data_IF_198926199926
#
_entry.id   IF_198926199926
#
_cell.length_a   1.000
_cell.length_b   1.000
_cell.length_c   1.000
_cell.angle_alpha   90.00
_cell.angle_beta   90.00
_cell.angle_gamma   90.00
#
_symmetry.space_group_name_H-M   'P 1'
#
loop_
_entity.id
_entity.type
_entity.pdbx_description
1 polymer ?
#
# COMPACT_ATOMS: atom_id res chain seq x y z
N UNK A 1 10.61 12.62 -31.77
CA UNK A 1 10.22 12.48 -30.71
C UNK A 1 11.37 12.64 -29.57
N UNK A 2 11.25 13.78 -28.99
CA UNK A 2 12.20 14.25 -27.85
C UNK A 2 11.79 13.38 -26.53
N UNK A 3 12.60 12.61 -25.54
CA UNK A 3 12.03 11.98 -24.71
C UNK A 3 11.84 13.14 -23.38
N UNK A 4 10.94 12.88 -22.39
CA UNK A 4 10.32 13.66 -22.05
C UNK A 4 11.72 13.63 -20.64
N UNK A 5 12.31 14.03 -20.56
CA UNK A 5 13.13 14.19 -19.33
C UNK A 5 12.63 13.57 -18.04
N UNK A 6 12.91 12.36 -17.41
CA UNK A 6 12.23 11.70 -16.48
C UNK A 6 13.38 12.80 -15.51
N UNK A 7 12.39 13.41 -14.87
CA UNK A 7 12.32 14.67 -13.54
C UNK A 7 12.94 12.97 -12.23
N UNK A 8 14.17 12.93 -11.96
CA UNK A 8 14.43 12.22 -10.69
C UNK A 8 14.15 12.83 -9.36
N UNK A 9 13.72 12.13 -8.58
CA UNK A 9 13.91 12.82 -7.17
C UNK A 9 14.65 12.32 -6.23
N UNK A 10 15.12 13.10 -5.39
CA UNK A 10 16.25 12.42 -3.92
C UNK A 10 15.01 12.15 -3.01
N UNK A 11 14.97 10.98 -2.55
CA UNK A 11 14.48 10.77 -0.84
C UNK A 11 15.58 9.74 0.12
N UNK A 12 15.24 10.67 1.27
CA UNK A 12 15.90 10.42 2.21
C UNK A 12 14.93 9.64 3.01
N UNK A 13 15.69 7.93 3.01
CA UNK A 13 15.34 6.38 3.24
C UNK A 13 15.80 6.03 4.67
N UNK A 14 15.22 5.61 5.89
CA UNK A 14 14.97 5.15 6.50
C UNK A 14 15.31 3.53 6.46
N UNK A 15 16.47 2.56 7.14
CA UNK A 15 16.58 1.32 6.82
C UNK A 15 16.81 0.41 7.99
N UNK A 16 16.05 -0.56 8.04
CA UNK A 16 16.13 -1.22 9.35
C UNK A 16 17.00 -2.30 8.91
N UNK A 17 18.21 -3.05 9.95
CA UNK A 17 18.77 -3.46 9.60
C UNK A 17 18.62 -4.73 10.62
N UNK A 18 19.19 -5.90 10.41
CA UNK A 18 19.10 -7.15 11.54
C UNK A 18 19.72 -7.12 12.81
N UNK A 19 20.72 -6.25 12.70
CA UNK A 19 21.66 -5.81 13.90
C UNK A 19 22.33 -4.53 14.03
N UNK A 20 22.21 -3.72 14.67
CA UNK A 20 22.17 -1.71 15.11
C UNK A 20 21.31 -1.32 14.70
N UNK A 21 21.55 0.18 15.12
CA UNK A 21 20.32 0.94 14.75
C UNK A 21 19.95 0.76 13.35
N UNK A 22 19.20 1.94 12.89
CA UNK A 22 18.56 1.75 10.99
C UNK A 22 19.67 2.55 10.82
N UNK A 23 19.72 2.51 9.24
CA UNK A 23 20.68 3.50 8.78
C UNK A 23 19.77 4.75 8.06
N UNK A 24 20.59 5.74 7.64
CA UNK A 24 19.59 6.79 7.29
C UNK A 24 20.46 7.00 5.59
N UNK A 25 19.91 6.76 4.54
CA UNK A 25 20.94 7.07 2.95
C UNK A 25 19.71 8.03 2.69
N UNK A 26 20.49 8.64 1.52
CA UNK A 26 19.89 9.33 0.37
C UNK A 26 19.67 8.72 -1.05
N UNK A 27 18.49 7.92 -1.53
CA UNK A 27 18.48 7.85 -2.98
C UNK A 27 17.97 8.15 -4.16
N UNK A 28 18.67 8.04 -5.21
CA UNK A 28 17.28 8.88 -5.95
C UNK A 28 17.27 7.98 -6.87
N UNK A 29 15.53 8.38 -7.41
CA UNK A 29 14.86 7.13 -8.18
C UNK A 29 14.15 8.40 -8.85
N UNK A 30 13.63 7.68 -10.27
CA UNK A 30 12.43 7.39 -11.40
C UNK A 30 10.95 8.02 -10.43
N UNK A 31 10.94 7.18 -9.56
CA UNK A 31 9.66 7.02 -8.39
C UNK A 31 10.20 6.51 -7.08
N UNK A 32 9.60 6.87 -6.13
CA UNK A 32 10.59 6.25 -4.96
C UNK A 32 10.20 4.61 -4.76
N UNK A 33 9.53 3.96 -4.99
CA UNK A 33 9.82 2.42 -5.21
C UNK A 33 11.45 2.17 -6.05
N UNK A 34 11.57 2.81 -6.79
CA UNK A 34 13.48 2.37 -7.24
C UNK A 34 14.42 3.14 -6.59
N UNK A 35 14.23 4.41 -6.04
CA UNK A 35 14.87 4.62 -4.40
C UNK A 35 15.06 4.04 -3.63
N UNK A 36 13.64 3.37 -2.46
CA UNK A 36 13.64 1.69 -1.94
C UNK A 36 14.72 0.77 -2.34
N UNK A 37 14.28 0.18 -3.58
CA UNK A 37 15.01 -0.68 -4.29
C UNK A 37 16.72 -0.31 -4.32
N UNK A 38 16.77 0.62 -4.57
CA UNK A 38 18.83 1.02 -4.49
C UNK A 38 19.45 1.21 -3.36
N UNK A 39 18.64 1.80 -2.28
CA UNK A 39 18.69 2.39 -0.99
C UNK A 39 18.89 0.30 -0.17
N UNK A 40 17.65 -0.04 -0.14
CA UNK A 40 17.86 -1.63 -0.02
C UNK A 40 18.80 -2.54 -0.13
N UNK A 41 19.10 -2.85 -1.50
CA UNK A 41 20.43 -3.45 -2.36
C UNK A 41 21.76 -2.40 -1.48
N UNK A 42 21.99 -1.11 -1.16
CA UNK A 42 22.97 -0.95 -0.99
C UNK A 42 23.41 -1.15 0.62
N UNK A 43 22.20 -1.65 1.28
CA UNK A 43 22.22 -1.87 2.47
C UNK A 43 22.23 -3.28 3.18
N UNK A 44 22.76 -4.03 2.37
CA UNK A 44 22.11 -5.63 2.23
C UNK A 44 21.58 -6.16 3.28
N UNK A 45 20.34 -6.85 3.26
CA UNK A 45 19.43 -7.26 4.79
C UNK A 45 18.69 -6.63 5.34
N UNK A 46 18.62 -4.95 4.92
CA UNK A 46 17.94 -4.11 4.89
C UNK A 46 16.51 -3.98 4.78
N UNK A 47 15.75 -3.09 5.04
CA UNK A 47 14.57 -3.03 4.62
C UNK A 47 14.04 -2.10 4.54
N UNK A 48 13.32 -1.09 3.85
CA UNK A 48 12.54 0.42 4.39
C UNK A 48 11.69 0.43 5.29
N UNK A 49 11.50 1.25 6.25
CA UNK A 49 11.29 2.00 7.87
C UNK A 49 10.16 3.10 7.70
N UNK A 50 10.82 4.11 7.09
CA UNK A 50 9.97 5.80 6.85
C UNK A 50 11.13 6.31 5.78
N UNK A 51 10.22 7.34 5.09
CA UNK A 51 10.67 7.88 4.10
C UNK A 51 10.62 9.51 4.26
N UNK A 52 11.25 10.12 3.31
CA UNK A 52 10.92 11.37 3.19
C UNK A 52 11.67 11.90 1.79
N UNK A 53 11.37 13.09 0.96
CA UNK A 53 11.51 13.84 -0.18
C UNK A 53 13.11 14.19 0.65
N UNK A 54 14.16 14.21 -0.35
CA UNK A 54 15.30 14.75 0.46
C UNK A 54 15.15 16.32 0.47
N UNK A 55 15.73 17.55 1.07
CA UNK A 55 16.17 18.68 0.61
C UNK A 55 17.43 18.50 0.14
N UNK A 56 17.31 20.14 -0.87
CA UNK A 56 17.91 20.41 -1.62
C UNK A 56 19.41 20.26 -1.40
N UNK A 57 19.93 20.57 0.02
CA UNK A 57 21.08 20.42 0.53
C UNK A 57 21.96 19.71 0.99
N UNK A 58 21.10 18.31 1.04
CA UNK A 58 20.75 16.87 1.12
C UNK A 58 21.54 16.27 -0.25
N UNK A 59 21.19 17.08 -1.49
CA UNK A 59 21.04 16.41 -3.14
C UNK A 59 22.75 16.85 -3.33
N UNK A 60 23.20 15.75 -3.30
CA UNK A 60 24.99 16.11 -4.15
C UNK A 60 24.62 16.98 -5.69
N UNK A 61 25.78 18.13 -5.39
CA UNK A 61 25.73 18.95 -6.48
C UNK A 61 26.65 19.18 -7.01
N UNK A 62 26.84 18.66 -8.55
CA UNK A 62 28.54 19.07 -9.22
C UNK A 62 28.54 17.83 -10.03
N UNK A 63 28.50 16.68 -9.59
CA UNK A 63 28.82 15.66 -10.55
C UNK A 63 27.79 15.24 -11.38
N UNK A 64 28.11 14.14 -12.73
CA UNK A 64 27.20 13.74 -13.05
C UNK A 64 27.10 12.35 -12.46
N UNK A 65 26.55 11.88 -11.56
CA UNK A 65 26.20 10.78 -10.45
C UNK A 65 25.50 10.01 -11.14
N UNK A 66 26.26 8.45 -11.53
CA UNK A 66 25.42 7.76 -12.40
C UNK A 66 23.98 7.53 -11.82
N UNK A 67 23.53 6.27 -12.88
CA UNK A 67 22.29 5.54 -12.03
C UNK A 67 22.59 4.78 -10.54
N UNK A 68 21.65 5.39 -10.03
CA UNK A 68 21.49 4.50 -8.56
C UNK A 68 22.72 5.56 -7.29
N UNK A 69 22.85 6.43 -7.60
CA UNK A 69 23.93 6.89 -6.38
C UNK A 69 23.15 7.02 -5.08
N UNK A 70 23.87 6.65 -3.74
CA UNK A 70 23.36 6.67 -3.33
C UNK A 70 24.64 7.53 -2.08
N UNK A 71 23.62 8.42 -1.32
CA UNK A 71 24.58 8.68 -0.12
C UNK A 71 24.41 8.43 1.39
N UNK A 72 25.73 8.22 2.16
CA UNK A 72 25.16 7.89 3.76
C UNK A 72 25.23 8.92 4.69
N UNK A 73 23.75 8.83 4.96
CA UNK A 73 23.51 9.89 5.94
C UNK A 73 24.09 10.06 7.75
N UNK A 74 24.07 8.52 7.69
CA UNK A 74 24.55 8.11 9.18
C UNK A 74 23.31 7.02 9.61
N UNK A 75 22.86 7.61 10.88
CA UNK A 75 22.65 6.54 11.53
C UNK A 75 20.45 7.53 11.62
N UNK A 76 19.50 6.86 11.80
CA UNK A 76 18.22 7.40 12.01
C UNK A 76 17.71 6.65 13.68
N UNK A 77 17.25 7.84 14.25
CA UNK A 77 16.53 7.54 15.19
C UNK A 77 15.09 6.15 14.80
N UNK A 78 14.62 6.83 13.54
CA UNK A 78 13.32 6.02 13.44
C UNK A 78 13.40 4.41 13.78
N UNK A 79 12.61 4.01 14.58
CA UNK A 79 12.46 2.52 14.83
C UNK A 79 11.01 2.44 14.73
N UNK A 80 10.44 1.80 13.66
CA UNK A 80 9.33 0.78 13.65
C UNK A 80 8.84 -0.62 14.81
N UNK A 81 7.50 -0.09 15.28
CA UNK A 81 7.10 -1.70 16.48
C UNK A 81 6.78 -2.43 15.18
N UNK A 82 6.38 -2.16 14.38
CA UNK A 82 5.49 -3.05 12.98
C UNK A 82 6.41 -2.95 11.78
N UNK A 83 7.00 -4.39 11.08
CA UNK A 83 7.38 -3.91 9.51
C UNK A 83 6.22 -3.82 8.10
N UNK A 84 6.29 -2.06 7.85
CA UNK A 84 5.14 -1.80 7.20
C UNK A 84 4.62 -2.67 5.63
N UNK A 85 3.42 -2.83 5.54
CA UNK A 85 3.66 -3.31 4.07
C UNK A 85 3.94 -3.03 3.00
N UNK A 86 4.57 -3.19 2.10
CA UNK A 86 4.98 -2.39 1.00
C UNK A 86 4.12 -2.02 0.00
N UNK A 87 4.45 -0.78 -0.65
CA UNK A 87 2.94 0.05 -0.88
C UNK A 87 3.03 1.19 -0.20
N UNK A 88 3.34 0.97 1.19
CA UNK A 88 2.92 1.87 2.56
C UNK A 88 3.96 2.41 3.04
N UNK A 89 4.68 3.67 3.33
CA UNK A 89 5.50 4.09 4.54
C UNK A 89 5.41 5.39 5.09
N UNK A 90 5.07 5.54 6.31
CA UNK A 90 5.74 6.89 7.44
C UNK A 90 6.40 7.55 6.83
N UNK A 91 6.27 9.43 7.31
CA UNK A 91 7.25 10.38 7.11
C UNK A 91 8.07 9.52 8.00
N UNK A 92 9.58 10.42 7.48
CA UNK A 92 10.63 10.67 8.66
C UNK A 92 10.07 11.35 9.63
N UNK A 93 10.70 11.09 11.16
CA UNK A 93 10.83 11.69 11.95
C UNK A 93 8.96 11.57 12.54
N UNK A 94 8.05 10.92 12.07
CA UNK A 94 6.63 10.84 12.08
C UNK A 94 6.36 9.42 12.68
N UNK A 95 7.47 8.55 12.85
CA UNK A 95 7.59 7.18 13.45
C UNK A 95 6.95 7.10 14.97
N UNK A 96 7.08 7.75 15.56
CA UNK A 96 7.11 8.27 17.51
C UNK A 96 5.34 7.78 17.67
N UNK A 97 4.28 8.03 16.93
CA UNK A 97 3.05 7.95 17.14
C UNK A 97 2.68 6.67 16.68
N UNK A 98 3.97 5.67 15.82
CA UNK A 98 3.27 4.38 15.25
C UNK A 98 4.06 3.56 16.21
N UNK A 99 5.10 3.62 17.62
CA UNK A 99 5.64 3.17 18.09
C UNK A 99 5.17 1.52 18.68
N UNK A 100 3.30 1.77 18.76
CA UNK A 100 2.66 0.53 19.72
C UNK A 100 1.93 0.28 18.20
N UNK A 101 2.57 0.42 17.10
CA UNK A 101 1.78 -0.31 15.82
C UNK A 101 2.16 -1.65 16.19
N UNK A 102 0.59 -2.66 15.64
CA UNK A 102 1.32 -3.74 15.87
C UNK A 102 0.05 -4.52 15.10
N UNK A 103 0.25 -5.95 14.56
CA UNK A 103 -0.79 -7.20 13.77
C UNK A 103 -1.90 -6.99 14.72
N UNK A 104 -3.32 -6.60 14.23
CA UNK A 104 -4.63 -7.46 14.82
C UNK A 104 -5.92 -6.61 14.34
N UNK A 105 -6.84 -7.03 14.86
CA UNK A 105 -8.14 -6.47 14.36
C UNK A 105 -9.18 -6.08 14.90
N UNK A 106 -9.60 -4.94 14.58
CA UNK A 106 -10.71 -4.53 15.49
C UNK A 106 -12.20 -4.28 14.52
N UNK A 107 -13.17 -4.06 15.53
CA UNK A 107 -14.64 -3.79 15.02
C UNK A 107 -14.39 -2.16 15.20
N UNK A 108 -15.25 -1.90 14.27
CA UNK A 108 -15.60 -0.12 14.38
C UNK A 108 -17.15 -0.12 14.34
N UNK A 109 -16.93 0.97 15.75
CA UNK A 109 -18.89 1.25 15.99
C UNK A 109 -19.40 2.06 15.02
N UNK A 110 -20.43 0.99 14.28
CA UNK A 110 -21.07 2.12 13.35
C UNK A 110 -22.16 0.83 12.98
N UNK A 111 -23.82 1.75 13.85
CA UNK A 111 -24.88 1.40 13.67
C UNK A 111 -25.33 0.95 12.90
N UNK A 112 -25.40 1.59 11.48
CA UNK A 112 -25.81 0.49 9.84
C UNK A 112 -24.90 0.13 9.18
N UNK A 113 -23.72 -0.32 9.91
CA UNK A 113 -22.74 -1.53 8.80
C UNK A 113 -21.73 -1.80 9.92
N UNK A 114 -21.27 -3.29 9.13
CA UNK A 114 -20.63 -4.16 10.00
C UNK A 114 -19.27 -3.51 9.49
N UNK A 115 -18.13 -2.89 10.31
CA UNK A 115 -16.64 -2.73 9.82
C UNK A 115 -16.45 -3.54 10.60
N UNK A 116 -15.38 -4.69 10.00
CA UNK A 116 -14.36 -5.44 10.54
C UNK A 116 -13.14 -4.74 9.79
N UNK A 117 -11.71 -4.33 10.40
CA UNK A 117 -10.44 -3.81 10.00
C UNK A 117 -9.58 -4.56 10.34
N UNK A 118 -9.04 -5.03 9.79
CA UNK A 118 -7.34 -5.93 10.29
C UNK A 118 -6.10 -5.47 9.53
N UNK A 119 -5.33 -5.14 10.13
CA UNK A 119 -3.67 -4.66 9.94
C UNK A 119 -2.59 -5.62 10.42
N UNK A 120 -1.68 -5.64 9.43
CA UNK A 120 -0.88 -6.44 9.58
C UNK A 120 0.68 -5.84 9.38
N UNK A 121 1.57 -6.88 9.13
CA UNK A 121 3.10 -6.54 8.59
C UNK A 121 3.14 -6.93 7.39
N UNK A 122 4.33 -6.44 6.94
CA UNK A 122 4.75 -6.96 5.36
C UNK A 122 4.54 -8.59 4.85
N UNK A 123 5.04 -9.24 6.08
CA UNK A 123 5.23 -10.41 6.00
C UNK A 123 3.60 -11.25 5.65
N UNK A 124 3.27 -10.84 6.74
CA UNK A 124 2.08 -11.83 6.24
C UNK A 124 0.68 -10.81 5.27
N UNK A 125 1.10 -9.89 4.82
CA UNK A 125 -0.01 -8.85 4.31
C UNK A 125 -0.70 -10.20 2.77
N UNK A 126 -0.40 -10.49 2.31
CA UNK A 126 -0.76 -11.50 0.98
C UNK A 126 -1.25 -12.67 1.92
N UNK A 127 -0.77 -13.38 2.11
CA UNK A 127 -1.59 -14.82 2.99
C UNK A 127 -2.49 -14.20 3.67
N UNK A 128 -2.65 -12.79 4.72
CA UNK A 128 -4.02 -12.69 5.27
C UNK A 128 -5.21 -11.91 3.95
N UNK A 129 -4.97 -11.24 2.89
CA UNK A 129 -5.67 -11.04 2.33
C UNK A 129 -6.30 -11.97 1.48
N UNK A 130 -5.62 -12.76 0.84
CA UNK A 130 -5.76 -14.15 -0.31
C UNK A 130 -6.43 -14.89 0.58
N UNK A 131 -5.56 -15.76 1.99
CA UNK A 131 -6.84 -16.58 2.86
C UNK A 131 -7.72 -15.68 2.94
N UNK A 132 -8.44 -14.41 3.50
CA UNK A 132 -9.68 -14.36 3.37
C UNK A 132 -10.47 -14.33 2.13
N UNK A 133 -9.67 -14.40 0.99
CA UNK A 133 -10.08 -14.13 -0.53
C UNK A 133 -10.83 -15.61 -0.84
N UNK A 134 -9.95 -16.61 -0.17
CA UNK A 134 -10.15 -17.94 0.06
C UNK A 134 -11.69 -18.43 0.58
N UNK A 135 -11.74 -17.96 1.99
CA UNK A 135 -12.74 -18.24 2.62
C UNK A 135 -14.37 -17.41 2.20
N UNK A 136 -14.84 -16.56 1.79
CA UNK A 136 -15.48 -16.13 0.76
C UNK A 136 -17.03 -16.84 0.29
N UNK A 137 -17.76 -17.24 0.85
CA UNK A 137 -18.65 -18.37 0.30
C UNK A 137 -19.14 -17.75 -0.97
N UNK A 138 -19.35 -16.56 -1.28
CA UNK A 138 -20.03 -15.86 -2.78
C UNK A 138 -19.20 -14.87 -3.33
N UNK A 139 -18.20 -14.86 -3.46
CA UNK A 139 -17.07 -13.60 -4.16
C UNK A 139 -17.60 -13.69 -5.68
N UNK A 140 -18.39 -12.31 -5.93
CA UNK A 140 -19.28 -12.15 -6.98
C UNK A 140 -17.86 -11.24 -7.85
N UNK A 141 -17.66 -10.35 -8.37
CA UNK A 141 -16.34 -9.40 -9.03
C UNK A 141 -15.79 -8.88 -7.66
N UNK A 142 -14.26 -8.97 -8.47
CA UNK A 142 -13.30 -7.75 -8.19
C UNK A 142 -12.98 -6.49 -8.91
N UNK A 143 -12.75 -5.94 -7.71
CA UNK A 143 -12.71 -3.95 -8.73
C UNK A 143 -11.05 -3.73 -8.17
N UNK A 144 -10.60 -3.22 -9.25
CA UNK A 144 -9.16 -2.61 -8.83
C UNK A 144 -9.25 -1.47 -8.93
N UNK A 145 -9.50 -0.15 -8.12
CA UNK A 145 -9.12 1.17 -8.13
C UNK A 145 -8.04 1.69 -8.31
N UNK A 146 -7.48 2.52 -9.18
CA UNK A 146 -6.10 2.85 -9.82
C UNK A 146 -6.15 4.11 -9.40
N UNK A 147 -5.88 4.50 -8.05
CA UNK A 147 -6.37 5.99 -7.47
C UNK A 147 -5.82 7.14 -8.15
N UNK A 148 -6.02 8.13 -7.75
CA UNK A 148 -5.73 9.41 -8.55
C UNK A 148 -4.22 10.36 -8.62
N UNK A 149 -3.73 10.42 -7.17
CA UNK A 149 -2.29 10.57 -6.83
C UNK A 149 -1.17 9.09 -7.53
N UNK A 150 -1.91 8.33 -8.15
CA UNK A 150 -0.50 7.62 -9.27
C UNK A 150 -0.12 8.46 -10.00
N UNK A 151 1.03 8.57 -9.65
CA UNK A 151 1.89 9.14 -11.14
C UNK A 151 1.06 10.93 -11.24
N UNK A 152 0.41 11.27 -10.30
CA UNK A 152 -0.37 12.89 -10.27
C UNK A 152 -1.44 12.53 -11.16
N UNK A 153 -2.31 11.80 -11.92
CA UNK A 153 -3.48 11.88 -12.35
C UNK A 153 -4.63 12.35 -12.92
N UNK A 154 -4.63 12.78 -11.16
CA UNK A 154 -5.63 13.70 -11.00
C UNK A 154 -7.35 12.99 -11.11
N UNK A 155 -7.23 11.49 -11.24
CA UNK A 155 -8.45 10.85 -11.48
C UNK A 155 -8.00 9.74 -10.89
N UNK A 156 -9.54 8.81 -10.46
CA UNK A 156 -9.17 7.72 -10.10
C UNK A 156 -10.17 6.49 -11.57
N UNK A 157 -9.66 5.44 -11.44
CA UNK A 157 -9.89 4.90 -12.77
C UNK A 157 -10.38 3.19 -11.96
N UNK A 158 -11.69 2.89 -12.29
CA UNK A 158 -11.73 2.01 -11.60
C UNK A 158 -12.35 0.56 -12.83
N UNK A 159 -11.62 -0.54 -12.14
CA UNK A 159 -11.53 -1.74 -13.07
C UNK A 159 -12.23 -3.04 -12.65
N UNK A 160 -13.67 -3.30 -13.41
CA UNK A 160 -14.14 -4.40 -12.70
C UNK A 160 -14.40 -5.47 -13.67
N UNK A 161 -14.06 -6.89 -13.05
CA UNK A 161 -13.92 -8.14 -13.52
C UNK A 161 -15.63 -8.33 -13.97
N UNK A 162 -16.34 -9.35 -14.99
CA UNK A 162 -17.37 -9.42 -15.01
C UNK A 162 -17.59 -10.35 -13.73
N UNK A 163 -18.93 -11.44 -13.56
CA UNK A 163 -18.68 -11.96 -12.55
C UNK A 163 -17.94 -13.25 -12.35
N UNK A 164 -17.52 -13.53 -11.33
CA UNK A 164 -16.27 -14.41 -11.10
C UNK A 164 -16.03 -15.11 -9.79
N UNK A 165 -15.36 -16.14 -9.62
CA UNK A 165 -15.68 -16.83 -8.32
C UNK A 165 -14.03 -16.68 -7.81
N UNK A 166 -14.23 -16.92 -6.20
CA UNK A 166 -12.91 -16.92 -5.50
C UNK A 166 -11.64 -17.23 -6.07
N UNK A 167 -11.80 -18.46 -6.62
CA UNK A 167 -11.00 -19.22 -7.21
C UNK A 167 -9.73 -18.57 -8.60
N UNK A 168 -10.66 -17.99 -9.36
CA UNK A 168 -10.39 -17.14 -9.98
C UNK A 168 -9.97 -15.64 -10.18
N UNK A 169 -10.42 -15.28 -8.70
CA UNK A 169 -9.97 -14.01 -8.10
C UNK A 169 -8.59 -13.83 -7.45
N UNK A 170 -8.68 -15.27 -6.94
CA UNK A 170 -6.98 -16.01 -5.87
C UNK A 170 -6.13 -15.66 -7.49
N UNK A 171 -6.34 -16.54 -8.92
CA UNK A 171 -5.24 -16.78 -9.37
C UNK A 171 -4.62 -15.76 -10.12
N UNK A 172 -6.13 -14.92 -9.92
CA UNK A 172 -5.30 -13.18 -10.85
C UNK A 172 -4.60 -12.46 -10.23
N UNK A 173 -5.54 -12.41 -8.75
CA UNK A 173 -4.16 -11.78 -7.82
C UNK A 173 -2.97 -12.26 -7.44
N UNK A 174 -2.65 -13.96 -7.63
CA UNK A 174 -1.50 -14.53 -7.55
C UNK A 174 -0.41 -14.06 -8.54
N UNK A 175 -1.07 -14.07 -9.80
CA UNK A 175 -0.48 -13.81 -10.96
C UNK A 175 -0.01 -12.17 -11.44
N UNK A 176 -0.20 -11.29 -10.41
CA UNK A 176 -0.54 -9.86 -10.17
C UNK A 176 -0.26 -9.03 -9.09
N UNK A 177 0.39 -10.29 -7.82
CA UNK A 177 0.76 -9.62 -6.67
C UNK A 177 1.46 -8.19 -6.45
N UNK A 178 2.68 -8.56 -7.32
CA UNK A 178 3.33 -6.93 -7.36
C UNK A 178 2.87 -5.95 -7.80
N UNK A 179 2.00 -5.90 -8.46
CA UNK A 179 1.26 -4.63 -9.42
C UNK A 179 -0.03 -4.62 -8.76
N UNK A 180 -0.52 -4.90 -7.99
CA UNK A 180 -1.80 -4.87 -6.98
C UNK A 180 -2.28 -4.92 -5.46
N UNK A 181 -1.30 -5.81 -5.33
CA UNK A 181 -0.99 -6.03 -3.52
C UNK A 181 -0.30 -5.00 -2.98
N UNK A 182 1.24 -4.86 -3.51
CA UNK A 182 2.13 -4.40 -3.07
C UNK A 182 2.05 -2.65 -3.51
N UNK A 183 1.01 -2.60 -4.41
CA UNK A 183 1.08 -1.27 -4.53
C UNK A 183 0.61 -0.24 -3.94
N UNK A 184 0.78 0.64 -3.74
CA UNK A 184 0.02 1.70 -2.54
C UNK A 184 -0.92 2.83 -3.11
N UNK A 185 -0.72 2.43 -4.69
CA UNK A 185 -1.77 3.57 -4.84
C UNK A 185 -2.81 2.88 -6.25
N UNK A 186 -2.89 1.42 -5.60
CA UNK A 186 -4.15 0.65 -6.16
C UNK A 186 -4.94 -0.12 -4.60
N UNK A 187 -6.35 -0.12 -4.66
CA UNK A 187 -7.49 -0.62 -3.59
C UNK A 187 -8.01 -2.15 -4.32
N UNK A 188 -8.04 -2.73 -3.88
CA UNK A 188 -8.93 -3.80 -3.88
C UNK A 188 -9.86 -4.23 -3.51
N UNK A 189 -10.91 -4.29 -4.16
CA UNK A 189 -12.67 -4.92 -3.49
C UNK A 189 -13.11 -6.16 -4.07
N UNK A 190 -13.83 -6.79 -3.25
CA UNK A 190 -14.46 -8.10 -3.52
C UNK A 190 -15.59 -8.37 -3.18
N UNK A 191 -16.50 -8.20 -3.74
CA UNK A 191 -18.17 -7.98 -3.03
C UNK A 191 -18.61 -9.28 -2.94
N UNK A 192 -19.52 -9.61 -2.33
CA UNK A 192 -19.70 -11.16 -1.55
C UNK A 192 -21.30 -10.40 -2.05
N UNK A 193 -22.31 -10.88 -2.69
CA UNK A 193 -23.39 -10.59 -3.46
C UNK A 193 -24.42 -11.23 -2.15
N UNK A 194 -24.11 -12.53 -1.84
CA UNK A 194 -25.19 -13.22 -0.64
C UNK A 194 -25.30 -12.31 0.50
N UNK A 195 -24.47 -11.93 1.04
CA UNK A 195 -24.33 -11.31 2.43
C UNK A 195 -24.20 -9.46 1.69
N UNK A 196 -24.44 -8.95 0.89
CA UNK A 196 -23.92 -7.66 0.93
C UNK A 196 -22.50 -7.15 1.24
N UNK A 197 -21.77 -8.10 1.22
CA UNK A 197 -20.40 -7.51 1.43
C UNK A 197 -19.48 -7.58 0.88
N UNK A 198 -18.65 -6.53 1.49
CA UNK A 198 -17.10 -6.20 0.54
C UNK A 198 -16.35 -6.83 1.40
N UNK A 199 -14.96 -7.26 0.76
CA UNK A 199 -13.31 -7.48 1.15
C UNK A 199 -13.08 -6.39 0.75
N UNK A 200 -12.43 -5.52 1.16
CA UNK A 200 -11.12 -4.53 0.57
C UNK A 200 -10.01 -4.80 1.21
N UNK A 201 -8.72 -4.49 0.25
CA UNK A 201 -7.25 -4.22 0.35
C UNK A 201 -7.60 -2.28 0.28
N UNK A 202 -6.77 -2.01 1.01
CA UNK A 202 -6.86 -0.70 1.37
C UNK A 202 -5.59 0.11 0.59
N UNK A 203 -5.31 1.31 -0.03
CA UNK A 203 -4.04 1.77 -0.42
C UNK A 203 -3.37 2.13 0.76
N UNK A 204 -3.35 2.17 2.01
CA UNK A 204 -3.09 2.38 3.18
C UNK A 204 -2.34 0.45 4.00
N UNK A 205 -3.03 -0.45 3.09
CA UNK A 205 -2.67 -1.73 3.24
C UNK A 205 -3.52 -2.73 4.56
N UNK A 206 -4.39 -1.76 4.74
CA UNK A 206 -5.32 -2.45 5.61
C UNK A 206 -5.89 -3.56 5.39
N UNK A 207 -6.68 -4.56 5.73
CA UNK A 207 -7.65 -5.35 5.00
C UNK A 207 -9.02 -5.07 5.72
N UNK A 208 -10.23 -4.72 4.66
CA UNK A 208 -11.19 -4.11 5.55
C UNK A 208 -12.57 -5.41 5.07
N UNK A 209 -13.45 -5.77 5.80
CA UNK A 209 -14.52 -6.32 5.77
C UNK A 209 -15.56 -5.38 6.09
N UNK A 210 -16.77 -5.03 4.69
CA UNK A 210 -17.50 -4.10 5.25
C UNK A 210 -19.15 -4.81 4.73
N UNK A 211 -20.06 -4.82 5.63
CA UNK A 211 -20.92 -5.66 5.01
C UNK A 211 -22.49 -4.50 5.71
N UNK A 212 -23.78 -4.46 5.10
CA UNK A 212 -25.06 -4.17 5.57
C UNK A 212 -25.68 -5.60 6.80
N UNK A 213 -25.12 -6.27 6.81
CA UNK A 213 -25.50 -7.52 7.95
C UNK A 213 -24.60 -7.91 8.60
N UNK A 214 -24.98 -8.40 10.06
CA UNK A 214 -23.59 -9.15 10.33
C UNK A 214 -23.90 -10.71 10.65
N UNK A 215 -24.34 -11.12 9.47
CA UNK A 215 -24.62 -12.47 9.08
C UNK A 215 -23.02 -13.34 8.91
N UNK A 216 -22.11 -12.95 8.79
CA UNK A 216 -20.85 -13.18 8.99
C UNK A 216 -20.07 -13.12 9.91
N UNK A 217 -20.20 -12.09 10.55
CA UNK A 217 -19.30 -11.50 11.94
C UNK A 217 -18.49 -12.68 12.77
N UNK A 218 -19.22 -13.73 13.46
CA UNK A 218 -18.18 -14.46 13.71
C UNK A 218 -17.40 -15.13 13.10
N UNK A 219 -17.67 -15.36 11.25
CA UNK A 219 -17.14 -16.33 10.65
C UNK A 219 -15.56 -15.75 10.08
N UNK A 220 -15.93 -14.19 10.01
CA UNK A 220 -14.98 -13.01 9.90
C UNK A 220 -13.69 -13.16 10.93
N UNK A 221 -14.40 -13.43 11.81
CA UNK A 221 -13.82 -13.46 13.37
C UNK A 221 -13.01 -14.40 13.71
N UNK A 222 -13.51 -15.85 13.44
CA UNK A 222 -12.80 -16.82 12.91
C UNK A 222 -11.59 -17.10 12.37
N UNK A 223 -12.13 -16.66 10.94
CA UNK A 223 -10.98 -16.89 10.00
C UNK A 223 -9.82 -15.87 10.43
N UNK A 224 -9.90 -14.32 11.40
CA UNK A 224 -8.81 -13.84 11.52
C UNK A 224 -7.59 -14.24 12.41
N UNK A 225 -8.76 -15.06 13.38
CA UNK A 225 -8.21 -16.21 14.61
C UNK A 225 -7.08 -17.22 13.60
N UNK A 226 -7.43 -17.66 12.48
CA UNK A 226 -7.11 -18.84 11.82
C UNK A 226 -5.99 -18.12 11.33
N UNK A 227 -6.09 -17.05 10.71
CA UNK A 227 -4.87 -16.26 10.13
C UNK A 227 -3.63 -15.83 11.04
N UNK A 228 -3.86 -15.95 12.25
CA UNK A 228 -3.19 -15.50 13.34
C UNK A 228 -2.70 -14.21 13.47
N UNK A 229 -4.54 -13.48 13.01
CA UNK A 229 -4.61 -11.83 13.50
C UNK A 229 -5.28 -11.60 14.69
N UNK A 230 -4.43 -11.48 15.91
CA UNK A 230 -5.09 -11.30 17.09
C UNK A 230 -6.84 -9.92 17.11
N UNK A 231 -7.76 -10.14 18.09
CA UNK A 231 -8.67 -8.64 18.20
C UNK A 231 -7.72 -8.19 19.09
N UNK A 232 -7.74 -6.47 18.34
CA UNK A 232 -7.55 -5.69 19.73
C UNK A 232 -8.43 -4.59 19.53
N UNK A 233 -8.25 -4.18 21.16
CA UNK A 233 -9.51 -2.91 21.31
C UNK A 233 -9.42 -1.26 20.42
N UNK A 234 -8.06 -1.25 19.98
CA UNK A 234 -7.73 -0.51 19.05
C UNK A 234 -6.38 -0.49 17.93
N UNK A 235 -6.12 -0.06 16.76
CA UNK A 235 -5.46 -0.09 16.19
C UNK A 235 -4.65 1.08 15.57
N UNK A 236 -3.07 1.20 16.36
CA UNK A 236 -2.47 2.27 16.22
C UNK A 236 -2.15 2.02 14.12
N UNK A 237 -2.26 3.23 13.45
CA UNK A 237 -2.42 3.01 11.82
C UNK A 237 -1.68 4.00 11.50
N UNK A 238 -0.95 3.64 10.42
CA UNK A 238 -0.07 4.59 9.16
C UNK A 238 -1.11 5.55 8.64
N UNK A 239 -2.15 5.28 8.18
CA UNK A 239 -3.14 6.49 8.11
C UNK A 239 -3.48 7.56 8.59
N UNK A 240 -3.24 7.65 10.32
CA UNK A 240 -3.06 8.51 11.28
C UNK A 240 -1.50 9.66 11.34
N UNK A 241 -0.55 8.94 10.13
CA UNK A 241 0.76 10.71 10.34
C UNK A 241 1.11 10.57 8.95
N UNK A 242 1.81 11.26 8.48
CA UNK A 242 2.24 11.36 7.09
C UNK A 242 2.95 10.50 6.73
N UNK A 243 2.80 10.29 5.53
CA UNK A 243 3.11 8.83 4.77
C UNK A 243 3.02 9.00 3.11
N UNK A 244 3.74 7.78 2.53
CA UNK A 244 4.18 7.96 1.36
C UNK A 244 3.69 6.92 1.15
N UNK A 245 2.39 6.79 -0.64
CA UNK A 245 2.24 5.22 -1.06
C UNK A 245 3.25 5.16 -2.27
N UNK A 246 3.72 4.20 -2.81
CA UNK A 246 4.70 3.78 -3.61
C UNK A 246 4.28 2.76 -3.75
N UNK A 247 4.71 2.33 -5.38
CA UNK A 247 5.01 1.07 -5.66
C UNK A 247 6.42 -0.06 -6.15
N UNK A 248 6.41 -1.30 -5.98
CA UNK A 248 7.61 -1.77 -6.56
C UNK A 248 8.46 -1.46 -7.44
N UNK A 249 9.83 -1.30 -7.74
CA UNK A 249 10.86 -0.55 -8.62
C UNK A 249 10.25 -1.77 -10.18
N UNK A 250 10.14 -2.86 -10.17
CA UNK A 250 9.53 -3.75 -11.02
C UNK A 250 8.29 -3.30 -11.83
N UNK A 251 7.87 -2.39 -10.93
CA UNK A 251 5.96 -2.83 -11.52
C UNK A 251 5.78 -1.67 -12.44
N UNK A 252 4.84 -1.63 -12.96
CA UNK A 252 4.34 -1.00 -14.64
C UNK A 252 3.72 0.37 -14.17
N UNK A 253 4.38 1.28 -14.87
CA UNK A 253 3.68 2.99 -14.90
C UNK A 253 1.73 2.72 -15.01
N UNK A 254 1.36 3.33 -14.53
CA UNK A 254 -0.40 3.45 -14.66
C UNK A 254 -0.61 2.89 -15.94
N UNK A 255 0.31 4.22 -16.93
CA UNK A 255 -0.64 3.34 -18.20
C UNK A 255 -0.36 2.17 -18.71
N UNK A 256 0.51 1.03 -18.40
CA UNK A 256 0.64 -0.16 -18.82
C UNK A 256 0.05 -0.98 -17.65
N UNK A 257 -0.15 -0.87 -16.55
CA UNK A 257 -0.77 -1.20 -15.74
C UNK A 257 -2.69 -1.62 -16.45
N UNK A 258 -3.39 -0.27 -17.02
CA UNK A 258 -4.45 -0.25 -17.23
C UNK A 258 -4.46 -1.03 -19.03
N UNK A 259 -3.37 -1.81 -19.56
CA UNK A 259 -3.04 -2.19 -20.87
C UNK A 259 -3.25 -3.59 -19.82
N UNK A 260 -2.70 -3.76 -19.01
CA UNK A 260 -2.76 -5.50 -18.31
C UNK A 260 -4.33 -5.93 -18.09
N UNK A 261 -4.43 -5.04 -17.50
CA UNK A 261 -5.70 -4.66 -16.59
C UNK A 261 -7.05 -5.51 -17.88
N UNK A 262 -7.00 -4.73 -18.84
CA UNK A 262 -7.72 -4.65 -20.38
C UNK A 262 -7.72 -6.08 -21.00
N UNK A 263 -6.10 -6.14 -20.92
CA UNK A 263 -6.11 -7.60 -21.11
C UNK A 263 -6.46 -8.82 -21.02
N UNK A 264 -6.73 -8.47 -19.24
CA UNK A 264 -7.12 -9.01 -18.76
C UNK A 264 -8.78 -9.60 -18.11
N UNK A 265 -9.33 -8.83 -19.15
CA UNK A 265 -10.89 -8.87 -19.36
C UNK A 265 -11.53 -8.15 -18.63
N UNK A 266 -10.75 -7.13 -17.95
CA UNK A 266 -11.70 -5.81 -16.81
C UNK A 266 -12.11 -4.53 -17.62
N UNK A 267 -13.29 -4.35 -17.31
CA UNK A 267 -14.02 -3.56 -17.92
C UNK A 267 -14.18 -2.16 -17.12
N UNK A 268 -12.95 -1.42 -17.51
CA UNK A 268 -13.14 0.15 -17.15
C UNK A 268 -14.20 0.53 -17.01
N UNK A 269 -15.31 0.80 -15.85
CA UNK A 269 -16.44 1.13 -15.57
C UNK A 269 -16.72 2.74 -14.78
N UNK A 270 -15.91 3.65 -14.54
CA UNK A 270 -15.85 4.72 -14.24
C UNK A 270 -14.49 5.59 -14.16
N UNK A 271 -14.24 6.46 -14.62
CA UNK A 271 -13.46 7.77 -14.23
C UNK A 271 -13.71 9.09 -13.04
N UNK A 272 -13.12 9.11 -11.85
CA UNK A 272 -13.73 9.70 -10.79
C UNK A 272 -13.06 10.85 -11.08
N UNK A 273 -13.18 12.04 -11.19
CA UNK A 273 -12.23 12.79 -10.73
C UNK A 273 -12.42 13.52 -9.38
N UNK A 274 -11.02 13.67 -9.03
CA UNK A 274 -11.45 13.82 -7.63
C UNK A 274 -11.87 15.39 -7.21
N UNK A 275 -12.97 15.38 -6.29
CA UNK A 275 -13.29 16.82 -5.83
C UNK A 275 -12.09 18.06 -5.46
N UNK A 276 -11.98 18.81 -6.07
CA UNK A 276 -10.59 19.52 -5.50
C UNK A 276 -10.94 19.90 -3.77
N UNK A 277 -10.03 19.35 -3.11
CA UNK A 277 -9.70 19.64 -1.23
C UNK A 277 -9.12 20.31 -1.73
N UNK A 278 -8.80 21.49 -1.61
CA UNK A 278 -7.68 22.12 -1.42
C UNK A 278 -7.49 22.70 0.17
N UNK A 279 -6.33 23.14 0.91
CA UNK A 279 -6.65 23.53 2.34
C UNK A 279 -6.95 25.10 1.14
N UNK A 280 -7.98 25.70 2.58
CA UNK A 280 -8.63 27.38 2.79
C UNK A 280 -7.30 27.71 3.75
N UNK A 281 -6.67 28.53 3.26
CA UNK A 281 -5.64 29.05 3.81
C UNK A 281 -6.52 30.19 4.75
N UNK A 282 -6.02 30.36 5.84
CA UNK A 282 -6.44 31.42 6.71
C UNK A 282 -6.04 32.81 6.48
N UNK A 283 -7.41 33.87 6.11
CA UNK A 283 -7.07 35.48 6.29
C UNK A 283 -6.33 35.54 7.70
#
# INVERSE_FOLDING_TARGET
MTRASVTRTWYRIALARAAGAPALVAAQGEHLGVAIAAAEAHVAGSHAIAVEVAAGDEVPLGESVGKHHIVELGDSTDTPSLRWPIGILPALGQTAPLATARRGWMEHPDPSKLVIEAQTDSDHLVDLFLGLVEKLPAADNLEVRVLDHFEHAGKTEVWLTSRVNAKKILSFLDDHEDELIHNGHIELSIYVRAHKGTLRLTEHKTVVWLAEERALEAEVAGWLKELEVPRAEALTRVVNVPHFHYRLAKTRDRKKLGDVLFRQRLRRVDTVRAAATGPREPD
#
